data_IF_312614576643
#
_entry.id   IF_312614576643
#
_cell.length_a   1.000
_cell.length_b   1.000
_cell.length_c   1.000
_cell.angle_alpha   90.00
_cell.angle_beta   90.00
_cell.angle_gamma   90.00
#
_symmetry.space_group_name_H-M   'P 1'
#
loop_
_entity.id
_entity.type
_entity.pdbx_description
1 polymer ?
#
# COMPACT_ATOMS: atom_id res chain seq x y z
N UNK A 1 -13.61 13.46 -0.71
CA UNK A 1 -12.86 12.26 -0.25
C UNK A 1 -13.44 11.14 0.31
N UNK A 2 -12.77 10.22 -0.21
CA UNK A 2 -13.44 8.62 0.76
C UNK A 2 -12.30 8.51 1.58
N UNK A 3 -12.85 7.50 2.26
CA UNK A 3 -11.78 6.65 3.06
C UNK A 3 -11.09 6.28 2.80
N UNK A 4 -10.85 5.43 1.26
CA UNK A 4 -10.14 5.24 0.26
C UNK A 4 -8.99 6.07 -0.06
N UNK A 5 -9.56 6.89 -0.08
CA UNK A 5 -8.16 8.53 -0.71
C UNK A 5 -7.63 9.03 0.48
N UNK A 6 -8.22 8.80 1.40
CA UNK A 6 -7.53 9.48 2.63
C UNK A 6 -6.17 8.55 3.20
N UNK A 7 -6.16 7.30 3.07
CA UNK A 7 -5.76 6.29 3.34
C UNK A 7 -4.54 6.40 2.34
N UNK A 8 -5.11 6.45 0.71
CA UNK A 8 -4.51 6.10 0.10
C UNK A 8 -2.86 7.59 -0.48
N UNK A 9 -3.52 8.52 -0.10
CA UNK A 9 -2.58 9.84 0.52
C UNK A 9 -1.86 9.90 1.64
N UNK A 10 -1.79 8.81 2.42
CA UNK A 10 -1.20 9.06 4.10
C UNK A 10 0.06 8.00 3.19
N UNK A 11 -0.42 6.47 2.68
CA UNK A 11 0.89 6.06 1.71
C UNK A 11 1.65 6.63 0.95
N UNK A 12 0.94 7.40 0.20
CA UNK A 12 2.07 8.62 -0.59
C UNK A 12 3.03 9.32 0.28
N UNK A 13 2.41 9.81 1.40
CA UNK A 13 3.06 11.23 2.22
C UNK A 13 4.21 10.02 3.08
N UNK A 14 4.16 8.86 3.41
CA UNK A 14 5.24 7.74 3.48
C UNK A 14 6.28 7.85 2.71
N UNK A 15 5.33 7.34 1.47
CA UNK A 15 6.72 7.21 0.03
C UNK A 15 7.69 8.14 0.34
N UNK A 16 6.70 9.17 0.01
CA UNK A 16 7.53 10.56 -0.72
C UNK A 16 8.61 11.27 0.75
N UNK A 17 7.89 11.03 1.71
CA UNK A 17 9.15 11.31 2.80
C UNK A 17 10.01 10.49 3.64
N UNK A 18 9.84 9.15 3.65
CA UNK A 18 11.00 8.29 4.22
C UNK A 18 11.92 7.55 3.30
N UNK A 19 11.24 7.37 1.96
CA UNK A 19 11.82 6.92 0.62
C UNK A 19 12.08 7.88 -0.62
N UNK A 20 13.26 7.04 -1.11
CA UNK A 20 13.65 8.46 -2.67
C UNK A 20 12.74 7.15 -3.80
N UNK A 21 12.30 6.55 -3.52
CA UNK A 21 11.60 5.99 -4.88
C UNK A 21 10.18 5.09 -4.11
N UNK A 22 8.95 5.09 -4.95
CA UNK A 22 8.16 4.22 -4.34
C UNK A 22 8.84 2.35 -4.18
N UNK A 23 9.48 2.15 -5.64
CA UNK A 23 10.41 1.00 -5.75
C UNK A 23 11.27 0.31 -4.31
N UNK A 24 11.94 1.71 -3.52
CA UNK A 24 12.65 1.31 -2.29
C UNK A 24 11.26 1.15 -1.56
N UNK A 25 10.60 1.56 -1.13
CA UNK A 25 9.43 1.52 -0.23
C UNK A 25 8.97 0.33 -0.40
N UNK A 26 7.95 -0.43 -1.32
CA UNK A 26 8.37 -1.79 -1.73
C UNK A 26 9.26 -2.88 -1.48
N UNK A 27 10.31 -2.60 -1.49
CA UNK A 27 11.29 -3.66 -1.13
C UNK A 27 11.46 -3.72 0.66
N UNK A 28 11.20 -1.99 0.65
CA UNK A 28 11.45 -1.83 2.05
C UNK A 28 10.82 -2.56 3.49
N UNK A 29 9.22 -3.09 2.92
CA UNK A 29 8.11 -3.51 3.25
C UNK A 29 7.83 -4.90 2.73
N UNK A 30 8.19 -5.05 1.66
CA UNK A 30 8.71 -6.85 1.40
C UNK A 30 9.62 -7.64 2.21
N UNK A 31 9.05 -8.18 3.28
CA UNK A 31 10.11 -8.58 4.49
C UNK A 31 10.85 -9.46 3.93
N UNK A 32 10.12 -10.38 3.21
CA UNK A 32 10.42 -11.68 2.90
C UNK A 32 10.79 -12.02 1.21
N UNK A 33 11.08 -10.62 0.40
CA UNK A 33 11.68 -10.69 -0.44
C UNK A 33 10.71 -11.60 -2.02
N UNK A 34 9.99 -12.02 -1.74
CA UNK A 34 9.07 -12.54 -2.78
C UNK A 34 8.73 -11.82 -3.77
N UNK A 35 8.60 -10.38 -3.77
CA UNK A 35 8.45 -9.50 -4.89
C UNK A 35 6.97 -9.01 -4.88
N UNK A 36 6.29 -9.25 -3.81
CA UNK A 36 4.75 -8.99 -3.10
C UNK A 36 4.13 -8.82 -1.96
N UNK A 37 3.69 -7.97 -1.61
CA UNK A 37 3.41 -7.75 -0.20
C UNK A 37 2.16 -8.44 0.20
N UNK A 38 2.46 -9.57 1.28
CA UNK A 38 1.11 -9.99 2.04
C UNK A 38 0.26 -9.19 2.89
N UNK A 39 -0.91 -9.47 3.20
CA UNK A 39 -1.79 -8.80 4.16
C UNK A 39 -0.72 -8.07 5.05
N UNK A 40 0.25 -8.99 5.66
CA UNK A 40 0.94 -8.82 6.90
C UNK A 40 1.87 -7.51 7.19
N UNK A 41 2.45 -7.16 5.95
CA UNK A 41 3.31 -6.33 5.31
C UNK A 41 2.32 -4.98 5.04
N UNK A 42 1.21 -5.01 4.06
CA UNK A 42 0.45 -4.08 4.22
C UNK A 42 -0.07 -3.15 5.25
N UNK A 43 -0.23 -4.74 6.44
CA UNK A 43 -0.38 -3.26 7.75
C UNK A 43 0.80 -2.78 8.10
N UNK A 44 1.76 -3.22 8.03
CA UNK A 44 3.09 -2.51 8.14
C UNK A 44 3.36 -1.25 7.47
N UNK A 45 2.94 -1.43 6.20
CA UNK A 45 2.81 0.15 5.03
C UNK A 45 1.76 0.86 6.03
N UNK A 46 0.93 0.15 6.31
CA UNK A 46 -0.39 0.99 6.95
C UNK A 46 0.11 1.76 8.40
N UNK A 47 0.96 0.96 9.19
CA UNK A 47 1.06 1.79 10.31
C UNK A 47 2.18 2.70 10.19
N UNK A 48 3.27 2.57 8.97
CA UNK A 48 4.15 4.03 8.97
C UNK A 48 3.34 5.00 8.23
N UNK A 49 2.38 4.88 7.81
CA UNK A 49 1.43 6.02 7.15
C UNK A 49 0.19 6.60 8.25
N UNK A 50 0.45 5.95 9.88
CA UNK A 50 0.06 6.11 10.33
C UNK A 50 -1.42 5.84 10.50
N UNK A 51 -2.16 4.82 10.14
CA UNK A 51 -2.99 4.16 10.16
C UNK A 51 -3.35 3.91 11.70
N UNK A 52 -4.89 4.26 11.87
CA UNK A 52 -5.30 3.16 12.98
C UNK A 52 -5.38 2.48 13.05
N UNK A 53 -4.37 1.76 14.22
CA UNK A 53 -4.62 -0.11 14.38
C UNK A 53 -5.41 -0.73 14.26
N UNK A 54 -7.02 0.16 14.98
CA UNK A 54 -8.07 -0.87 14.70
C UNK A 54 -8.58 -1.21 13.49
N UNK A 55 -8.43 -0.01 12.15
CA UNK A 55 -8.54 -0.21 11.33
C UNK A 55 -7.61 -0.42 10.27
N UNK A 56 -6.62 -0.93 10.37
CA UNK A 56 -5.37 -1.26 9.33
C UNK A 56 -5.79 -2.74 9.15
N UNK A 57 -5.96 -3.96 9.62
CA UNK A 57 -6.95 -4.77 8.75
C UNK A 57 -7.84 -4.83 8.13
N UNK A 58 -9.00 -4.29 8.96
CA UNK A 58 -9.81 -3.85 6.84
C UNK A 58 -9.54 -2.90 6.24
N UNK A 59 -9.08 -2.06 6.32
CA UNK A 59 -7.83 -1.10 5.33
C UNK A 59 -7.18 -2.45 4.27
N UNK A 60 -6.40 -3.28 4.78
CA UNK A 60 -5.31 -3.64 4.26
C UNK A 60 -6.07 -5.10 3.43
N UNK A 61 -7.27 -5.48 3.78
CA UNK A 61 -8.18 -6.08 3.15
C UNK A 61 -8.60 -5.59 2.00
N UNK A 62 -9.16 -4.42 1.82
CA UNK A 62 -9.92 -3.08 1.09
C UNK A 62 -8.89 -2.64 -0.05
N UNK A 63 -7.29 -2.78 0.31
CA UNK A 63 -6.62 -2.93 -0.35
C UNK A 63 -6.46 -3.78 -1.46
N UNK A 64 -6.27 -5.10 -0.83
CA UNK A 64 -5.98 -6.40 -1.41
C UNK A 64 -7.56 -6.10 -2.83
N UNK A 65 -8.75 -6.52 -1.65
CA UNK A 65 -9.97 -6.14 -2.80
C UNK A 65 -9.50 -5.20 -3.99
N UNK A 66 -9.33 -4.30 -3.90
CA UNK A 66 -8.84 -3.16 -4.96
C UNK A 66 -7.76 -3.45 -5.79
N UNK A 67 -6.68 -3.73 -5.63
CA UNK A 67 -5.78 -4.12 -6.27
C UNK A 67 -4.91 -5.55 -6.56
N UNK A 68 -5.27 -6.34 -5.66
CA UNK A 68 -5.11 -7.79 -5.73
C UNK A 68 -5.87 -8.14 -7.37
N UNK A 69 -5.24 -8.02 -8.52
CA UNK A 69 -5.72 -8.43 -9.71
C UNK A 69 -5.90 -9.70 -10.35
N UNK A 70 -4.64 -10.05 -9.86
CA UNK A 70 -4.23 -11.57 -9.67
C UNK A 70 -4.95 -12.58 -9.28
N UNK A 71 -5.42 -12.17 -8.26
CA UNK A 71 -5.83 -13.01 -7.26
C UNK A 71 -4.98 -13.94 -6.00
N UNK A 72 -3.96 -13.49 -5.53
CA UNK A 72 -3.18 -14.04 -4.50
C UNK A 72 -2.89 -14.00 -3.51
N UNK A 73 -4.04 -12.86 -2.95
CA UNK A 73 -4.23 -12.56 -1.46
C UNK A 73 -2.76 -11.49 -1.34
N UNK A 74 -2.15 -11.23 -2.44
CA UNK A 74 -1.33 -10.38 -2.19
C UNK A 74 -1.07 -9.25 -3.22
N UNK A 75 -0.14 -7.91 -3.03
CA UNK A 75 0.08 -7.29 -4.02
C UNK A 75 1.51 -6.62 -4.76
N UNK A 76 1.57 -7.24 -5.78
CA UNK A 76 3.16 -7.25 -6.63
C UNK A 76 3.23 -6.52 -7.02
N UNK A 77 4.59 -6.03 -7.40
CA UNK A 77 5.08 -4.89 -7.76
C UNK A 77 4.26 -4.03 -8.64
N UNK A 78 3.33 -4.91 -9.62
CA UNK A 78 3.29 -3.83 -10.78
C UNK A 78 1.64 -3.48 -10.24
N UNK A 79 0.55 -4.47 -9.64
CA UNK A 79 0.03 -4.06 -8.95
C UNK A 79 -0.02 -2.87 -7.58
N UNK A 80 1.22 -2.39 -7.03
CA UNK A 80 1.30 -1.64 -6.07
C UNK A 80 1.85 -0.33 -7.28
N UNK A 81 2.17 -0.36 -8.44
CA UNK A 81 2.36 0.70 -9.30
C UNK A 81 0.82 1.28 -9.39
N UNK A 82 0.16 0.02 -9.91
CA UNK A 82 -1.49 0.65 -10.43
C UNK A 82 -1.93 1.27 -9.04
N UNK A 83 -1.80 1.14 -7.80
CA UNK A 83 -2.09 1.81 -6.47
C UNK A 83 -1.65 3.17 -6.25
N UNK A 84 -0.21 3.06 -6.68
CA UNK A 84 0.37 4.31 -6.86
C UNK A 84 -0.01 5.30 -7.54
N UNK A 85 -0.35 5.21 -8.83
CA UNK A 85 -0.25 5.97 -9.81
C UNK A 85 -2.00 5.99 -10.02
N UNK A 86 -3.17 5.36 -9.81
CA UNK A 86 -3.99 5.92 -9.18
C UNK A 86 -4.66 7.36 -8.31
N UNK A 87 -3.46 7.71 -7.65
CA UNK A 87 -2.81 8.54 -6.34
C UNK A 87 -2.86 10.29 -7.37
N UNK A 88 -1.94 9.66 -8.68
CA UNK A 88 -1.32 10.73 -8.82
C UNK A 88 -2.39 11.39 -10.09
N UNK A 89 -3.99 10.78 -10.59
CA UNK A 89 -4.33 10.88 -11.40
C UNK A 89 -6.08 11.73 -10.61
N UNK A 90 -6.12 11.81 -9.71
CA UNK A 90 -7.00 12.14 -8.67
C UNK A 90 -6.91 13.76 -8.39
N UNK A 91 -6.18 14.06 -9.14
CA UNK A 91 -5.66 16.20 -8.44
C UNK A 91 -6.09 16.56 -9.82
#
# INVERSE_FOLDING_TARGET
>A
MSAKDNILRKIRILITNQFDSPEEAFRFFDSDKEGRLRKSEIKKLLKGAEVNGFLRSVVANELLKGYDIFSDDTINWEEFKVAISELERDL
#
